data_IF_907928017801
#
_entry.id   IF_907928017801
#
_cell.length_a   1.000
_cell.length_b   1.000
_cell.length_c   1.000
_cell.angle_alpha   90.00
_cell.angle_beta   90.00
_cell.angle_gamma   90.00
#
_symmetry.space_group_name_H-M   'P 1'
#
loop_
_entity.id
_entity.type
_entity.pdbx_description
1 polymer ?
#
# COMPACT_ATOMS: atom_id res chain seq x y z
N UNK A 1 14.21 19.87 -22.52
CA UNK A 1 12.51 19.86 -22.18
C UNK A 1 12.53 20.89 -21.19
N UNK A 2 11.78 21.57 -20.91
CA UNK A 2 11.28 22.40 -19.96
C UNK A 2 10.17 21.85 -19.09
N UNK A 3 10.75 21.00 -17.97
CA UNK A 3 9.69 20.74 -16.69
C UNK A 3 9.15 21.94 -16.09
N UNK A 4 7.88 22.81 -16.17
CA UNK A 4 7.90 23.59 -15.09
C UNK A 4 8.56 23.38 -13.46
N UNK A 5 9.17 24.35 -13.68
CA UNK A 5 9.87 24.38 -11.82
C UNK A 5 8.94 24.13 -10.88
N UNK A 6 9.18 24.12 -9.75
CA UNK A 6 8.75 23.87 -8.44
C UNK A 6 7.46 25.16 -8.28
N UNK A 7 7.95 26.33 -8.43
CA UNK A 7 6.90 27.22 -8.17
C UNK A 7 5.64 27.36 -8.98
N UNK A 8 6.11 26.96 -10.76
CA UNK A 8 4.72 26.85 -11.82
C UNK A 8 3.36 25.77 -11.44
N UNK A 9 4.34 24.78 -10.81
CA UNK A 9 3.26 23.57 -9.93
C UNK A 9 2.25 24.47 -8.96
N UNK A 10 3.07 25.27 -7.88
CA UNK A 10 2.46 26.06 -6.81
C UNK A 10 1.57 26.82 -7.72
N UNK A 11 1.58 27.80 -8.58
CA UNK A 11 0.44 29.18 -9.39
C UNK A 11 -0.58 28.12 -9.99
N UNK A 12 -0.44 27.07 -10.43
CA UNK A 12 -1.40 26.03 -11.06
C UNK A 12 -1.82 25.44 -9.91
N UNK A 13 -1.42 24.72 -8.92
CA UNK A 13 -2.49 24.43 -7.90
C UNK A 13 -3.13 25.44 -6.92
N UNK A 14 -2.70 26.86 -7.26
CA UNK A 14 -3.44 27.70 -6.30
C UNK A 14 -4.48 28.42 -7.66
N UNK A 15 -4.34 28.19 -9.21
CA UNK A 15 -5.47 28.53 -9.77
C UNK A 15 -6.71 27.33 -9.58
N UNK A 16 -5.95 25.85 -9.58
CA UNK A 16 -7.36 25.10 -9.27
C UNK A 16 -7.94 24.90 -7.97
N UNK A 17 -7.44 25.57 -6.96
CA UNK A 17 -7.87 25.72 -5.87
C UNK A 17 -8.88 26.95 -5.35
N UNK A 18 -8.54 27.85 -6.26
CA UNK A 18 -9.48 29.49 -6.16
C UNK A 18 -10.75 29.07 -7.22
N UNK A 19 -10.19 27.76 -8.75
CA UNK A 19 -12.12 27.85 -9.99
C UNK A 19 -12.66 26.57 -8.27
N UNK A 20 -12.15 25.59 -7.81
CA UNK A 20 -12.76 24.65 -7.33
C UNK A 20 -13.52 24.92 -5.78
N UNK A 21 -12.31 25.60 -5.39
CA UNK A 21 -12.12 25.97 -3.54
C UNK A 21 -11.51 24.70 -2.86
N UNK A 22 -10.53 25.46 -2.08
CA UNK A 22 -9.98 24.68 -1.09
C UNK A 22 -10.85 23.44 -0.11
N UNK A 23 -12.20 23.88 -0.35
CA UNK A 23 -12.22 22.64 0.33
C UNK A 23 -13.05 21.49 -0.77
N UNK A 24 -13.09 21.52 -1.85
CA UNK A 24 -13.53 20.49 -2.58
C UNK A 24 -12.38 19.87 -3.53
N UNK A 25 -11.08 19.80 -3.48
CA UNK A 25 -9.93 19.40 -3.86
C UNK A 25 -9.89 18.01 -2.49
N UNK A 26 -9.99 18.36 -1.44
CA UNK A 26 -9.78 17.28 -0.60
C UNK A 26 -10.93 16.55 -0.21
N UNK A 27 -11.64 16.72 -0.63
CA UNK A 27 -13.67 16.16 -0.36
C UNK A 27 -13.65 15.11 -1.83
N UNK A 28 -12.72 15.58 -2.91
CA UNK A 28 -12.44 14.90 -4.33
C UNK A 28 -11.57 13.57 -4.14
N UNK A 29 -10.14 14.22 -3.37
CA UNK A 29 -9.21 13.49 -3.19
C UNK A 29 -9.39 12.41 -2.24
N UNK A 30 -10.66 12.28 -0.98
CA UNK A 30 -10.40 11.09 0.02
C UNK A 30 -11.62 10.21 -0.84
N UNK A 31 -12.76 10.60 -1.19
CA UNK A 31 -13.33 9.73 -2.18
C UNK A 31 -12.51 8.69 -3.38
N UNK A 32 -11.39 9.55 -3.92
CA UNK A 32 -10.77 8.40 -4.93
C UNK A 32 -9.60 7.92 -4.35
N UNK A 33 -9.04 8.38 -2.99
CA UNK A 33 -8.64 7.62 -2.03
C UNK A 33 -8.39 6.23 -1.61
N UNK A 34 -10.23 6.80 -1.20
CA UNK A 34 -11.01 5.41 -0.58
C UNK A 34 -11.08 4.20 -1.76
N UNK A 35 -11.86 4.72 -3.34
CA UNK A 35 -11.77 3.77 -4.08
C UNK A 35 -10.60 3.18 -4.33
N UNK A 36 -9.39 3.93 -4.41
CA UNK A 36 -8.25 3.30 -4.73
C UNK A 36 -7.28 2.17 -3.84
N UNK A 37 -7.66 2.51 -2.52
CA UNK A 37 -7.89 2.12 -1.90
C UNK A 37 -8.47 0.51 -1.66
N UNK A 38 -9.52 0.28 -2.29
CA UNK A 38 -10.93 -0.84 -2.03
C UNK A 38 -10.31 -1.69 -3.34
N UNK A 39 -9.59 -0.72 -3.95
CA UNK A 39 -9.73 -1.26 -5.71
C UNK A 39 -8.14 -2.16 -5.80
N UNK A 40 -7.26 -1.91 -4.73
CA UNK A 40 -6.15 -2.10 -4.32
C UNK A 40 -6.44 -3.47 -3.38
N UNK A 41 -6.93 -3.26 -2.67
CA UNK A 41 -7.45 -4.71 -1.48
C UNK A 41 -8.32 -5.65 -2.62
N UNK A 42 -9.33 -4.91 -3.28
CA UNK A 42 -9.77 -6.44 -4.08
C UNK A 42 -8.65 -6.47 -5.38
N UNK A 43 -8.05 -6.37 -5.93
CA UNK A 43 -7.09 -6.85 -6.34
C UNK A 43 -5.92 -7.67 -5.44
N UNK A 44 -5.71 -7.08 -4.68
CA UNK A 44 -4.49 -7.89 -4.30
C UNK A 44 -5.48 -9.32 -3.16
N UNK A 45 -6.34 -9.15 -3.20
CA UNK A 45 -6.85 -10.82 -2.60
C UNK A 45 -7.13 -11.54 -3.43
N UNK A 46 -7.25 -10.93 -5.13
CA UNK A 46 -7.35 -11.79 -6.06
C UNK A 46 -5.93 -12.76 -6.19
N UNK A 47 -4.88 -11.97 -6.41
CA UNK A 47 -3.65 -12.45 -6.00
C UNK A 47 -2.89 -13.31 -5.30
N UNK A 48 -3.74 -13.21 -4.13
CA UNK A 48 -3.06 -13.84 -2.98
C UNK A 48 -4.17 -15.25 -2.95
N UNK A 49 -5.20 -15.74 -3.41
CA UNK A 49 -5.85 -17.05 -3.51
C UNK A 49 -5.44 -17.48 -4.31
N UNK A 50 -4.62 -17.26 -5.07
CA UNK A 50 -3.61 -18.33 -5.41
C UNK A 50 -2.38 -18.86 -4.88
N UNK A 51 -2.30 -18.75 -3.56
CA UNK A 51 -1.42 -19.65 -2.47
C UNK A 51 -1.53 -20.97 -2.81
N UNK A 52 -0.97 -21.75 -3.12
CA UNK A 52 -0.69 -23.04 -3.03
C UNK A 52 -0.80 -23.62 -2.37
N UNK A 53 -2.22 -24.32 -1.28
CA UNK A 53 -2.21 -25.17 0.13
C UNK A 53 -0.66 -26.08 0.00
N UNK A 54 0.50 -25.71 0.47
CA UNK A 54 1.27 -26.42 0.22
C UNK A 54 2.86 -25.47 1.58
N UNK A 55 1.87 -25.06 2.39
CA UNK A 55 2.67 -24.92 3.56
C UNK A 55 2.25 -25.29 4.96
N UNK A 56 1.61 -26.27 4.69
CA UNK A 56 1.22 -27.15 6.02
C UNK A 56 2.12 -28.71 5.50
N UNK A 57 3.48 -29.35 5.54
CA UNK A 57 4.32 -29.92 5.46
C UNK A 57 5.81 -29.73 4.86
N UNK A 58 6.47 -28.91 5.84
CA UNK A 58 7.87 -29.23 6.28
C UNK A 58 8.59 -29.02 7.58
N UNK A 59 8.62 -29.76 8.13
CA UNK A 59 9.91 -29.35 9.91
C UNK A 59 8.99 -29.52 11.26
N UNK A 60 9.27 -30.74 11.52
CA UNK A 60 8.62 -30.19 12.98
C UNK A 60 9.58 -29.56 13.63
N UNK A 61 8.93 -28.76 14.43
CA UNK A 61 10.18 -28.19 15.23
C UNK A 61 9.80 -29.13 16.67
N UNK A 62 10.71 -30.31 16.47
CA UNK A 62 10.96 -31.34 18.21
C UNK A 62 12.13 -30.13 18.92
N UNK A 63 11.17 -30.57 20.15
CA UNK A 63 11.88 -30.24 21.50
C UNK A 63 13.81 -30.66 21.18
N UNK A 64 14.24 -29.14 21.58
CA UNK A 64 15.77 -29.48 21.94
C UNK A 64 15.95 -29.97 23.78
N UNK A 65 16.16 -31.20 23.67
CA UNK A 65 16.59 -32.21 24.84
C UNK A 65 18.01 -31.27 24.47
N UNK A 66 18.34 -30.26 25.98
CA UNK A 66 19.72 -29.51 26.36
C UNK A 66 20.38 -30.71 26.80
N UNK A 67 21.04 -31.22 26.12
CA UNK A 67 22.06 -32.46 26.18
C UNK A 67 22.80 -32.51 27.57
N UNK A 68 22.48 -33.49 28.42
CA UNK A 68 23.34 -33.25 29.63
C UNK A 68 24.34 -34.00 29.51
N UNK A 69 25.55 -34.18 29.88
CA UNK A 69 26.90 -34.72 30.21
C UNK A 69 27.82 -35.34 29.19
N UNK A 70 28.74 -35.58 29.85
CA UNK A 70 29.95 -36.16 29.30
C UNK A 70 30.73 -35.43 28.51
N UNK A 71 31.81 -35.40 28.47
CA UNK A 71 33.50 -35.78 28.70
C UNK A 71 33.84 -34.65 28.40
#
# INVERSE_FOLDING_TARGET
>A
MHLPGGMEMVVLLLIVVVLFGGAKLPQLMKGVGEGMREFKKATREDDDDVRPVVSASTAPSNSGPKEPRVQ
#
